data_IF_256761214393
#
_entry.id   IF_256761214393
#
_cell.length_a   1.000
_cell.length_b   1.000
_cell.length_c   1.000
_cell.angle_alpha   90.00
_cell.angle_beta   90.00
_cell.angle_gamma   90.00
#
_symmetry.space_group_name_H-M   'P 1'
#
loop_
_entity.id
_entity.type
_entity.pdbx_description
1 polymer ?
#
# COMPACT_ATOMS: atom_id res chain seq x y z
N UNK A 1 -11.56 -43.25 -10.32
CA UNK A 1 -10.24 -42.40 -11.10
C UNK A 1 -10.71 -40.67 -11.19
N UNK A 2 -11.88 -40.78 -11.81
CA UNK A 2 -12.78 -38.93 -11.49
C UNK A 2 -12.63 -38.45 -10.21
N UNK A 3 -13.12 -39.11 -9.65
CA UNK A 3 -13.01 -37.84 -7.92
C UNK A 3 -11.86 -37.70 -7.40
N UNK A 4 -10.68 -38.78 -7.95
CA UNK A 4 -9.17 -38.51 -7.43
C UNK A 4 -8.50 -36.77 -8.16
N UNK A 5 -8.84 -37.09 -9.20
CA UNK A 5 -8.19 -36.11 -9.91
C UNK A 5 -9.22 -34.39 -9.81
N UNK A 6 -10.52 -34.85 -9.33
CA UNK A 6 -11.23 -33.53 -8.91
C UNK A 6 -10.73 -32.85 -7.92
N UNK A 7 -10.08 -33.60 -6.92
CA UNK A 7 -10.05 -33.61 -5.41
C UNK A 7 -8.43 -32.94 -5.20
N UNK A 8 -7.62 -32.91 -6.61
CA UNK A 8 -5.91 -32.58 -6.94
C UNK A 8 -6.79 -31.43 -7.30
N UNK A 9 -7.14 -31.32 -8.27
CA UNK A 9 -7.68 -29.57 -9.41
C UNK A 9 -8.31 -28.91 -7.99
N UNK A 10 -9.39 -29.28 -7.33
CA UNK A 10 -9.75 -28.51 -6.06
C UNK A 10 -8.15 -27.96 -4.88
N UNK A 11 -7.57 -28.88 -4.62
CA UNK A 11 -6.56 -28.37 -4.06
C UNK A 11 -5.60 -27.56 -4.37
N UNK A 12 -5.70 -27.59 -6.11
CA UNK A 12 -4.05 -26.81 -6.36
C UNK A 12 -4.96 -25.40 -6.98
N UNK A 13 -5.59 -25.29 -7.52
CA UNK A 13 -7.31 -23.86 -7.23
C UNK A 13 -7.25 -22.70 -5.78
N UNK A 14 -7.18 -23.73 -4.73
CA UNK A 14 -7.43 -23.36 -3.64
C UNK A 14 -5.71 -22.86 -3.18
N UNK A 15 -4.91 -23.71 -3.28
CA UNK A 15 -3.11 -23.13 -3.40
C UNK A 15 -3.22 -21.72 -4.06
N UNK A 16 -3.11 -21.81 -5.62
CA UNK A 16 -3.65 -20.72 -6.23
C UNK A 16 -4.12 -19.53 -5.94
N UNK A 17 -5.67 -19.96 -5.49
CA UNK A 17 -6.08 -18.62 -4.65
C UNK A 17 -5.24 -17.87 -3.52
N UNK A 18 -4.74 -18.63 -2.69
CA UNK A 18 -4.29 -18.14 -1.45
C UNK A 18 -2.70 -17.48 -1.76
N UNK A 19 -2.37 -18.13 -3.44
CA UNK A 19 -0.86 -17.49 -3.84
C UNK A 19 -1.45 -16.04 -4.04
N UNK A 20 -2.89 -15.67 -4.54
CA UNK A 20 -3.19 -14.83 -5.50
C UNK A 20 -3.46 -13.38 -4.33
N UNK A 21 -4.25 -14.17 -3.03
CA UNK A 21 -4.64 -13.13 -1.91
C UNK A 21 -3.11 -12.69 -1.23
N UNK A 22 -1.93 -13.26 -1.39
CA UNK A 22 -0.64 -12.69 -0.84
C UNK A 22 0.09 -12.27 -1.47
N UNK A 23 -0.28 -12.15 -2.94
CA UNK A 23 0.77 -11.35 -3.43
C UNK A 23 0.23 -9.91 -3.58
N UNK A 24 -1.38 -9.51 -3.71
CA UNK A 24 -2.10 -9.05 -3.44
C UNK A 24 -1.97 -7.90 -2.37
N UNK A 25 -1.90 -8.78 -1.06
CA UNK A 25 -1.53 -7.77 0.19
C UNK A 25 -0.11 -7.34 0.07
N UNK A 26 0.83 -7.72 -1.01
CA UNK A 26 2.18 -7.36 -1.00
C UNK A 26 2.27 -6.44 -2.34
N UNK A 27 1.19 -6.39 -2.64
CA UNK A 27 1.13 -5.26 -4.08
C UNK A 27 0.71 -3.86 -3.13
N UNK A 28 -0.33 -4.19 -2.27
CA UNK A 28 -1.13 -3.02 -1.38
C UNK A 28 -0.13 -2.51 -0.05
N UNK A 29 1.31 -3.34 0.38
CA UNK A 29 1.94 -2.48 0.70
C UNK A 29 3.13 -2.31 -0.27
N UNK A 30 3.33 -2.57 -0.79
CA UNK A 30 4.39 -1.40 -1.83
C UNK A 30 4.00 -0.42 -2.54
N UNK A 31 2.34 -0.58 -2.80
CA UNK A 31 1.75 0.74 -3.11
C UNK A 31 1.61 1.70 -1.86
N UNK A 32 1.45 1.16 -0.53
CA UNK A 32 1.26 2.59 0.68
C UNK A 32 2.81 2.61 0.42
N UNK A 33 3.75 2.54 0.45
CA UNK A 33 5.02 2.51 0.37
C UNK A 33 5.22 3.80 -0.63
N UNK A 34 4.96 3.24 -1.65
CA UNK A 34 5.10 4.29 -2.97
C UNK A 34 4.61 5.27 -2.45
N UNK A 35 3.71 5.73 -2.21
CA UNK A 35 2.77 6.74 -1.71
C UNK A 35 3.21 7.70 -0.41
N UNK A 36 4.21 7.18 0.67
CA UNK A 36 4.89 7.74 1.32
C UNK A 36 5.47 8.76 0.47
N UNK A 37 6.96 7.15 0.05
CA UNK A 37 7.83 8.13 -1.13
C UNK A 37 7.71 9.47 -1.85
N UNK A 38 6.36 8.93 -2.44
CA UNK A 38 5.79 10.51 -3.39
C UNK A 38 5.43 11.31 -2.45
N UNK A 39 4.99 11.00 -1.06
CA UNK A 39 4.51 12.76 -0.41
C UNK A 39 6.08 13.24 -0.39
N UNK A 40 6.83 12.30 0.31
CA UNK A 40 8.03 13.14 0.43
C UNK A 40 9.26 13.74 -0.70
N UNK A 41 9.46 13.47 -1.63
CA UNK A 41 9.41 14.02 -3.00
C UNK A 41 8.75 15.17 -3.40
N UNK A 42 7.30 14.93 -3.34
CA UNK A 42 6.53 16.57 -3.27
C UNK A 42 6.60 17.32 -2.12
N UNK A 43 7.10 17.01 -0.87
CA UNK A 43 7.98 17.90 0.57
C UNK A 43 8.58 18.44 0.41
N UNK A 44 10.04 17.38 -0.69
CA UNK A 44 11.13 17.95 -0.62
C UNK A 44 11.38 19.09 -1.40
N UNK A 45 11.81 20.52 -0.99
CA UNK A 45 12.17 21.70 -1.46
C UNK A 45 10.72 22.59 -1.42
N UNK A 46 10.34 22.14 -0.36
CA UNK A 46 9.05 23.39 0.27
C UNK A 46 9.97 23.81 1.62
N UNK A 47 9.72 24.86 1.27
CA UNK A 47 10.22 25.82 2.79
C UNK A 47 9.16 25.24 4.31
N UNK A 48 10.10 25.16 5.09
CA UNK A 48 9.56 24.68 6.43
C UNK A 48 9.33 25.91 7.20
N UNK A 49 8.32 26.07 7.57
CA UNK A 49 7.44 27.45 8.58
C UNK A 49 8.09 27.19 9.58
N UNK A 50 8.33 28.44 10.09
CA UNK A 50 8.73 28.47 11.41
C UNK A 50 6.83 28.27 11.97
N UNK A 51 6.94 28.32 13.63
CA UNK A 51 5.76 28.52 14.10
C UNK A 51 5.35 29.84 14.40
N UNK A 52 5.86 31.04 14.13
CA UNK A 52 5.79 32.39 13.44
C UNK A 52 5.30 32.79 12.38
N UNK A 53 5.83 31.86 11.59
CA UNK A 53 5.29 31.93 10.04
C UNK A 53 4.04 31.19 10.12
N UNK A 54 4.10 30.24 10.77
CA UNK A 54 2.36 29.80 10.66
C UNK A 54 1.34 30.28 11.36
N UNK A 55 1.42 31.29 12.92
CA UNK A 55 0.51 31.88 13.23
C UNK A 55 0.03 33.20 12.35
N UNK A 56 1.43 33.94 11.43
CA UNK A 56 1.27 34.66 11.07
C UNK A 56 0.44 34.32 9.71
N UNK A 57 0.33 33.47 9.19
CA UNK A 57 -0.37 32.64 7.95
C UNK A 57 -1.71 32.78 8.13
N UNK A 58 -2.33 32.20 9.24
CA UNK A 58 -2.99 31.29 9.95
C UNK A 58 -4.19 32.40 10.92
N UNK A 59 -3.67 33.74 10.98
CA UNK A 59 -3.61 34.65 12.11
C UNK A 59 -4.36 33.80 13.49
N UNK A 60 -3.82 33.26 14.03
CA UNK A 60 -3.53 32.18 15.24
C UNK A 60 -2.82 33.63 16.43
N UNK A 61 -3.84 33.47 17.50
CA UNK A 61 -3.46 34.52 18.00
C UNK A 61 -2.25 34.01 19.43
#
# INVERSE_FOLDING_TARGET
MTKTAEKIVVRSIHKKRKQIAALREELEDLNDYLDVVEARVRDEGKPRLTHDEVKKRYELK
#
